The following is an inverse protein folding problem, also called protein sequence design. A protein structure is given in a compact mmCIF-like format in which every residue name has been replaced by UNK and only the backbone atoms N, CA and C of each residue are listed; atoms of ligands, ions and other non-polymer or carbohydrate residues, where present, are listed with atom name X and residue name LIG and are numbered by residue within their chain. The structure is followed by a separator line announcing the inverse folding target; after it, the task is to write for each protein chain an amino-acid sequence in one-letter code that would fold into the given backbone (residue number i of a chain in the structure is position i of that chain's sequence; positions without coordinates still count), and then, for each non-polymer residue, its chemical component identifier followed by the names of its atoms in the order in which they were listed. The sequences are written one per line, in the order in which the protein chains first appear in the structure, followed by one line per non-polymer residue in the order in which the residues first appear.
data_IF_746991820247
#
_entry.id   IF_746991820247
#
_cell.length_a   1.000
_cell.length_b   1.000
_cell.length_c   1.000
_cell.angle_alpha   90.00
_cell.angle_beta   90.00
_cell.angle_gamma   90.00
#
_symmetry.space_group_name_H-M   'P 1'
#
loop_
_entity.id
_entity.type
_entity.pdbx_description
1 polymer ?
#
# COMPACT_ATOMS: atom_id res chain seq x y z
N UNK A 1 -40.50 -20.86 -11.51
CA UNK A 1 -40.36 -19.87 -10.35
C UNK A 1 -39.56 -19.30 -10.77
N UNK A 2 -39.36 -17.89 -11.12
CA UNK A 2 -38.60 -16.48 -11.72
C UNK A 2 -37.85 -16.14 -10.70
N UNK A 3 -36.62 -16.50 -10.93
CA UNK A 3 -35.67 -15.73 -10.43
C UNK A 3 -35.68 -14.39 -11.00
N UNK A 4 -36.04 -13.44 -10.14
CA UNK A 4 -36.05 -12.00 -10.13
C UNK A 4 -34.82 -11.49 -9.71
N UNK A 5 -33.65 -11.39 -11.38
CA UNK A 5 -32.74 -10.52 -11.34
C UNK A 5 -33.31 -8.91 -11.06
N UNK A 6 -32.96 -8.98 -9.57
CA UNK A 6 -33.22 -7.25 -9.44
C UNK A 6 -32.06 -6.86 -10.39
N UNK A 7 -32.46 -5.91 -10.74
CA UNK A 7 -31.62 -4.70 -11.54
C UNK A 7 -30.67 -3.91 -10.87
N UNK A 8 -29.13 -5.18 -10.54
CA UNK A 8 -28.24 -4.63 -9.67
C UNK A 8 -27.27 -2.56 -10.52
N UNK A 9 -28.22 -2.21 -10.36
CA UNK A 9 -27.61 -0.81 -10.54
C UNK A 9 -26.21 -0.31 -10.67
N UNK A 10 -24.89 -0.45 -11.80
CA UNK A 10 -24.25 -0.15 -11.48
C UNK A 10 -23.92 1.01 -11.60
N UNK A 11 -22.90 1.40 -10.80
CA UNK A 11 -22.85 3.32 -10.54
C UNK A 11 -21.09 3.15 -11.03
N UNK A 12 -20.53 3.21 -12.50
CA UNK A 12 -19.42 3.21 -12.81
C UNK A 12 -18.36 4.27 -12.68
N UNK A 13 -19.27 5.19 -12.65
CA UNK A 13 -18.95 6.91 -11.98
C UNK A 13 -18.43 7.02 -10.69
N UNK A 14 -19.15 6.46 -9.75
CA UNK A 14 -19.06 6.19 -8.44
C UNK A 14 -17.95 5.32 -7.67
N UNK A 15 -18.16 4.43 -8.51
CA UNK A 15 -16.74 3.15 -8.33
C UNK A 15 -15.20 3.47 -8.64
N UNK A 16 -14.88 4.56 -10.00
CA UNK A 16 -14.44 5.20 -10.21
C UNK A 16 -13.94 6.39 -8.96
N UNK A 17 -14.28 7.12 -8.70
CA UNK A 17 -14.67 8.33 -7.21
C UNK A 17 -13.66 7.26 -6.47
N UNK A 18 -14.34 6.12 -5.75
CA UNK A 18 -13.72 5.54 -4.71
C UNK A 18 -12.29 4.45 -5.07
N UNK A 19 -12.44 4.54 -6.29
CA UNK A 19 -10.62 3.85 -7.03
C UNK A 19 -10.31 5.10 -6.62
N UNK A 20 -10.10 5.95 -7.23
CA UNK A 20 -9.21 7.31 -6.78
C UNK A 20 -8.84 7.94 -5.52
N UNK A 21 -10.01 7.82 -4.80
CA UNK A 21 -9.95 7.78 -3.13
C UNK A 21 -8.58 6.85 -2.92
N UNK A 22 -9.31 6.33 -2.80
CA UNK A 22 -8.32 4.20 -2.95
C UNK A 22 -6.85 4.48 -3.33
N UNK A 23 -6.66 5.08 -4.66
CA UNK A 23 -5.14 5.27 -4.90
C UNK A 23 -4.50 6.42 -4.30
N UNK A 24 -5.10 7.42 -3.67
CA UNK A 24 -4.56 8.22 -2.71
C UNK A 24 -4.24 7.71 -1.73
N UNK A 25 -4.81 7.65 -0.77
CA UNK A 25 -4.65 7.26 0.14
C UNK A 25 -3.29 5.98 0.17
N UNK A 26 -3.64 4.98 -0.92
CA UNK A 26 -2.69 4.03 -0.98
C UNK A 26 -1.33 4.75 -1.54
N UNK A 27 -0.95 5.54 -2.29
CA UNK A 27 -0.20 6.56 -2.75
C UNK A 27 0.68 7.39 -1.70
N UNK A 28 0.04 8.16 -0.81
CA UNK A 28 0.83 8.51 0.22
C UNK A 28 1.17 7.46 1.65
N UNK A 29 0.26 6.53 1.65
CA UNK A 29 1.20 5.28 2.46
C UNK A 29 2.12 4.80 2.87
N UNK A 30 2.83 4.83 1.71
CA UNK A 30 4.78 4.80 1.53
C UNK A 30 5.44 5.73 2.56
N UNK A 31 5.47 7.36 1.78
CA UNK A 31 5.77 7.94 2.77
C UNK A 31 5.72 8.33 3.99
N UNK A 32 4.28 8.08 4.12
CA UNK A 32 3.27 8.23 5.97
C UNK A 32 4.49 7.16 6.78
N UNK A 33 4.68 6.22 6.26
CA UNK A 33 4.78 4.90 6.97
C UNK A 33 6.67 4.93 7.15
N UNK A 34 7.22 5.71 6.00
CA UNK A 34 8.65 5.83 6.17
C UNK A 34 8.99 7.02 7.34
N UNK A 35 7.98 8.14 7.50
CA UNK A 35 7.80 9.07 8.28
C UNK A 35 7.72 8.67 9.68
N UNK A 36 6.66 7.50 9.44
CA UNK A 36 6.62 6.77 11.41
C UNK A 36 7.63 6.22 11.59
N UNK A 37 8.26 5.63 10.66
CA UNK A 37 9.58 4.67 10.72
C UNK A 37 10.69 5.34 11.62
N UNK A 38 10.80 6.51 10.63
CA UNK A 38 12.02 7.58 11.10
C UNK A 38 11.45 7.64 12.64
N UNK A 39 10.44 8.25 13.15
CA UNK A 39 9.65 9.14 14.24
C UNK A 39 10.36 7.75 15.36
N UNK A 40 9.50 6.50 14.86
CA UNK A 40 9.88 5.53 15.90
C UNK A 40 11.38 4.92 15.81
N UNK A 41 12.65 5.69 15.50
CA UNK A 41 14.00 5.43 15.80
C UNK A 41 14.29 3.71 15.05
N UNK A 42 13.14 3.28 13.88
CA UNK A 42 13.91 2.45 13.40
C UNK A 42 14.73 2.71 11.93
N UNK A 43 14.36 3.75 11.32
CA UNK A 43 15.51 4.03 10.20
C UNK A 43 16.83 5.92 10.80
N UNK A 44 18.05 5.29 10.91
CA UNK A 44 18.78 6.21 11.22
C UNK A 44 20.57 5.30 11.68
N UNK A 45 21.45 6.08 12.01
CA UNK A 45 22.60 5.80 12.53
C UNK A 45 22.72 4.59 13.35
N UNK A 46 21.88 4.81 14.54
CA UNK A 46 22.30 3.68 15.88
C UNK A 46 20.38 2.32 15.22
N UNK A 47 20.79 1.64 14.19
CA UNK A 47 19.57 0.98 13.82
C UNK A 47 19.40 0.08 14.89
N UNK A 48 18.25 -0.10 16.01
CA UNK A 48 17.71 -0.73 17.02
C UNK A 48 16.07 -1.31 16.55
N UNK A 49 16.82 -2.59 15.96
CA UNK A 49 15.46 -3.62 15.72
C UNK A 49 14.03 -2.88 14.38
N UNK A 50 14.85 -3.17 13.35
CA UNK A 50 13.77 -3.75 12.16
C UNK A 50 11.74 -2.46 12.37
N UNK A 51 11.37 -3.06 11.26
CA UNK A 51 9.98 -2.27 10.80
C UNK A 51 9.19 -2.64 11.30
N UNK A 52 8.78 -3.76 12.02
CA UNK A 52 8.22 -4.28 13.32
C UNK A 52 6.56 -3.45 13.84
N UNK A 53 7.71 -2.18 14.72
CA UNK A 53 6.54 -1.43 15.31
C UNK A 53 5.31 -1.07 14.62
N UNK A 54 6.03 0.14 13.28
CA UNK A 54 4.81 0.51 11.94
C UNK A 54 3.63 -0.49 12.11
N UNK A 55 4.19 -1.71 11.60
CA UNK A 55 3.37 -2.75 10.99
C UNK A 55 2.36 -3.43 11.87
N UNK A 56 2.61 -3.15 13.46
CA UNK A 56 1.57 -3.27 14.45
C UNK A 56 0.62 -2.24 14.46
N UNK A 57 1.03 -0.94 14.23
CA UNK A 57 0.41 -0.19 14.10
C UNK A 57 -0.82 0.23 12.85
N UNK A 58 -0.24 -0.54 11.76
CA UNK A 58 -0.70 -0.48 10.85
C UNK A 58 -1.72 -1.66 10.93
N UNK A 59 -1.84 -2.96 11.44
CA UNK A 59 -2.32 -3.62 12.01
C UNK A 59 -3.76 -3.14 12.45
N UNK A 60 -3.41 -3.14 13.75
CA UNK A 60 -4.20 -2.60 14.32
C UNK A 60 -5.22 -1.24 13.92
N UNK A 61 -4.71 -0.91 12.84
CA UNK A 61 -5.44 0.91 11.99
C UNK A 61 -6.56 -0.21 11.47
N UNK A 62 -5.92 -1.32 10.88
CA UNK A 62 -6.54 -1.71 9.72
C UNK A 62 -7.88 -2.80 10.58
N UNK A 63 -7.69 -3.70 11.67
CA UNK A 63 -8.58 -4.30 12.47
C UNK A 63 -9.64 -3.27 12.88
N UNK A 64 -9.35 -1.92 13.34
CA UNK A 64 -10.31 -0.79 13.61
C UNK A 64 -11.08 -0.41 12.17
N UNK A 65 -10.56 -0.45 11.31
CA UNK A 65 -11.32 0.19 9.86
C UNK A 65 -12.04 -1.04 9.44
N UNK A 66 -11.77 -1.96 9.28
CA UNK A 66 -12.45 -3.31 8.61
C UNK A 66 -13.88 -3.60 9.65
N UNK A 67 -13.34 -3.34 10.90
CA UNK A 67 -14.83 -3.90 11.58
C UNK A 67 -15.37 -2.71 11.78
N UNK A 68 -15.04 -1.15 12.29
CA UNK A 68 -16.38 -0.28 12.46
C UNK A 68 -16.87 0.00 11.13
N UNK A 69 -16.07 0.58 10.05
CA UNK A 69 -15.58 0.67 8.73
C UNK A 69 -17.50 0.51 8.21
N UNK A 70 -17.23 -1.09 7.83
CA UNK A 70 -18.59 -1.99 7.30
C UNK A 70 -19.63 -1.58 7.93
N UNK A 71 -19.75 -1.39 9.35
CA UNK A 71 -20.37 -1.50 10.46
C UNK A 71 -21.60 -0.06 9.82
N UNK A 72 -20.73 0.45 10.33
CA UNK A 72 -21.21 2.10 9.86
C UNK A 72 -21.66 2.35 8.64
N UNK A 73 -21.01 1.98 7.55
CA UNK A 73 -21.87 1.85 6.04
C UNK A 73 -22.89 1.19 6.32
N UNK A 74 -23.28 0.15 6.88
CA UNK A 74 -24.79 -1.16 6.84
C UNK A 74 -25.77 -0.20 7.59
N UNK A 75 -25.24 0.49 8.94
CA UNK A 75 -25.97 0.93 9.64
C UNK A 75 -26.54 2.12 9.16
N UNK A 76 -25.89 2.96 8.87
CA UNK A 76 -25.52 4.64 8.73
C UNK A 76 -26.56 5.19 6.74
N UNK A 77 -25.46 4.24 6.13
CA UNK A 77 -25.88 4.45 4.66
C UNK A 77 -26.80 3.47 4.47
N UNK A 78 -27.20 2.37 4.70
CA UNK A 78 -28.27 1.41 4.48
C UNK A 78 -27.87 0.49 3.02
N UNK A 79 -26.56 0.21 3.09
CA UNK A 79 -26.65 -0.15 1.69
C UNK A 79 -26.57 -1.91 1.56
N UNK A 80 -26.95 -2.38 3.35
CA UNK A 80 -27.25 -3.70 3.32
C UNK A 80 -28.90 -3.42 3.64
N UNK A 81 -29.77 -3.10 3.15
CA UNK A 81 -31.25 -3.00 3.10
C UNK A 81 -31.86 -4.76 3.28
N UNK A 82 -31.73 -5.38 4.51
CA UNK A 82 -31.83 -6.98 4.75
C UNK A 82 -31.92 -7.19 6.11
N UNK A 83 -32.38 -7.00 6.87
CA UNK A 83 -32.87 -7.88 8.24
C UNK A 83 -31.90 -8.41 8.92
N UNK A 84 -30.77 -7.27 9.16
CA UNK A 84 -29.50 -7.33 10.38
C UNK A 84 -28.51 -7.41 10.20
N UNK A 85 -27.79 -7.49 11.16
CA UNK A 85 -25.98 -7.59 10.94
C UNK A 85 -25.39 -9.38 10.02
N UNK A 86 -26.59 -10.09 10.54
CA UNK A 86 -26.26 -11.42 10.29
C UNK A 86 -26.83 -12.33 9.34
N UNK A 87 -27.53 -11.71 8.36
CA UNK A 87 -28.40 -11.80 7.39
C UNK A 87 -27.63 -11.70 6.20
N UNK A 88 -27.87 -13.26 5.15
CA UNK A 88 -26.91 -12.81 3.81
C UNK A 88 -25.62 -13.43 4.00
N UNK A 89 -24.99 -14.56 5.14
CA UNK A 89 -23.65 -15.03 5.51
C UNK A 89 -23.92 -16.17 5.14
N UNK A 90 -22.83 -16.12 4.12
CA UNK A 90 -22.87 -17.92 3.52
C UNK A 90 -21.19 -18.48 3.93
N UNK A 91 -21.31 -19.87 4.55
CA UNK A 91 -20.18 -20.64 5.04
C UNK A 91 -18.95 -20.16 3.66
N UNK A 92 -19.00 -20.63 2.60
CA UNK A 92 -18.33 -20.19 1.39
C UNK A 92 -18.02 -18.37 1.46
N UNK A 93 -19.09 -17.54 1.51
CA UNK A 93 -18.49 -16.83 1.55
C UNK A 93 -17.73 -16.02 2.87
N UNK A 94 -17.90 -16.67 3.83
CA UNK A 94 -16.82 -15.98 4.82
C UNK A 94 -15.37 -16.70 4.52
N UNK A 95 -15.51 -18.09 4.06
CA UNK A 95 -14.10 -18.78 3.80
C UNK A 95 -13.26 -18.02 2.44
N UNK A 96 -14.04 -17.40 1.40
CA UNK A 96 -13.47 -16.88 1.08
C UNK A 96 -12.86 -15.39 1.28
N UNK A 97 -13.43 -14.93 2.28
CA UNK A 97 -13.70 -13.64 2.76
C UNK A 97 -12.40 -13.25 3.19
N UNK A 98 -12.51 -14.31 4.13
CA UNK A 98 -11.19 -14.51 5.11
C UNK A 98 -9.92 -14.92 4.53
N UNK A 99 -10.04 -15.58 3.65
CA UNK A 99 -8.67 -16.19 2.82
C UNK A 99 -8.35 -14.97 2.02
N UNK A 100 -9.00 -14.13 1.67
CA UNK A 100 -8.62 -12.92 0.64
C UNK A 100 -7.93 -11.69 2.18
N UNK A 101 -8.64 -11.86 3.24
CA UNK A 101 -7.88 -10.72 3.91
C UNK A 101 -6.70 -11.41 4.73
N UNK A 102 -6.46 -12.83 4.38
CA UNK A 102 -5.02 -13.49 5.01
C UNK A 102 -4.02 -12.95 3.72
N UNK A 103 -4.44 -13.32 2.10
CA UNK A 103 -3.67 -12.51 1.43
C UNK A 103 -3.17 -11.17 1.16
N UNK A 104 -4.28 -10.14 1.80
CA UNK A 104 -4.12 -8.63 2.00
C UNK A 104 -2.80 -9.02 3.03
N UNK A 105 -3.45 -9.48 4.29
CA UNK A 105 -2.36 -9.32 5.79
C UNK A 105 -1.09 -9.61 5.28
N UNK A 106 -0.89 -11.14 4.59
CA UNK A 106 0.44 -11.34 4.23
C UNK A 106 1.21 -10.65 3.04
N UNK A 107 0.25 -9.86 2.43
CA UNK A 107 1.04 -8.80 1.41
C UNK A 107 1.02 -7.87 1.86
N UNK A 108 0.58 -7.06 2.98
CA UNK A 108 1.07 -6.41 3.63
C UNK A 108 2.34 -6.35 4.53
N UNK A 109 2.52 -7.27 5.09
CA UNK A 109 3.43 -7.94 6.11
C UNK A 109 5.14 -8.02 5.14
N UNK A 110 4.62 -8.40 3.99
CA UNK A 110 6.53 -8.74 2.58
C UNK A 110 6.33 -7.13 2.24
N UNK A 111 5.49 -5.99 1.76
CA UNK A 111 5.64 -5.18 1.47
C UNK A 111 6.58 -4.12 3.04
N UNK A 112 6.00 -4.53 4.38
CA UNK A 112 6.75 -4.15 5.02
C UNK A 112 7.67 -4.55 5.44
N UNK A 113 8.23 -5.83 5.03
CA UNK A 113 9.68 -6.63 4.95
C UNK A 113 10.47 -5.86 3.51
N UNK A 114 10.03 -6.05 2.07
CA UNK A 114 10.57 -5.56 1.29
C UNK A 114 11.26 -3.76 1.78
N UNK A 115 10.34 -3.13 2.54
CA UNK A 115 10.85 -1.82 2.72
C UNK A 115 11.47 -1.72 3.71
N UNK A 116 12.12 -2.59 4.64
CA UNK A 116 12.67 -2.86 5.98
C UNK A 116 14.36 -3.31 4.67
N UNK A 117 14.55 -4.49 4.17
CA UNK A 117 15.56 -4.75 3.73
C UNK A 117 15.97 -3.68 2.45
N UNK A 118 14.87 -2.88 1.92
CA UNK A 118 15.24 -1.79 0.66
C UNK A 118 15.62 -0.63 1.35
N UNK A 119 16.59 -0.72 2.37
CA UNK A 119 16.65 0.58 3.03
C UNK A 119 16.31 2.03 2.94
N UNK A 120 17.15 3.23 3.00
CA UNK A 120 16.46 4.51 3.58
C UNK A 120 15.26 5.17 2.39
N UNK A 121 15.70 4.51 0.75
CA UNK A 121 15.01 4.78 -0.48
C UNK A 121 13.80 4.15 -0.99
N UNK A 122 13.66 3.13 0.29
CA UNK A 122 12.65 2.08 -0.16
C UNK A 122 11.59 2.38 -0.82
N UNK A 123 11.30 3.54 -0.56
CA UNK A 123 9.71 3.55 -1.12
C UNK A 123 9.53 4.30 -2.29
N UNK A 124 10.50 5.08 -2.80
CA UNK A 124 10.91 5.37 -4.21
C UNK A 124 10.79 4.04 -5.21
N UNK A 125 11.19 2.97 -4.85
CA UNK A 125 11.19 1.81 -5.65
C UNK A 125 10.19 0.64 -5.42
N UNK A 126 10.09 0.48 -3.96
CA UNK A 126 9.07 -0.97 -3.52
C UNK A 126 7.70 -0.15 -3.71
N UNK A 127 7.49 0.90 -4.12
CA UNK A 127 6.07 1.11 -4.20
C UNK A 127 5.55 1.02 -5.74
N UNK A 128 6.16 1.83 -6.58
CA UNK A 128 5.97 1.72 -7.96
C UNK A 128 6.16 -0.04 -8.29
N UNK A 129 6.69 -1.07 -7.65
CA UNK A 129 6.95 -2.09 -8.01
C UNK A 129 6.21 -2.79 -7.68
N UNK A 130 5.55 -2.50 -6.47
CA UNK A 130 3.98 -3.00 -6.11
C UNK A 130 2.92 -3.14 -6.84
N UNK A 131 2.69 -1.66 -6.10
CA UNK A 131 1.46 -1.09 -7.40
C UNK A 131 1.35 -0.93 -8.85
N UNK A 132 2.27 -0.96 -9.62
CA UNK A 132 2.71 -1.66 -11.36
C UNK A 132 2.35 -3.16 -11.40
N UNK A 133 3.01 -3.80 -10.64
CA UNK A 133 2.84 -5.71 -10.82
C UNK A 133 1.20 -6.41 -10.16
N UNK A 134 0.57 -5.20 -8.90
CA UNK A 134 -0.76 -5.94 -8.53
C UNK A 134 -1.93 -6.47 -9.55
N UNK A 135 -1.85 -5.30 -10.59
CA UNK A 135 -3.00 -5.71 -11.74
C UNK A 135 -2.67 -6.62 -12.68
N UNK A 136 -1.51 -6.83 -12.75
CA UNK A 136 -1.23 -8.36 -13.83
C UNK A 136 -1.20 -9.09 -12.98
N UNK A 137 -0.65 -9.48 -11.66
CA UNK A 137 -1.37 -10.42 -10.59
C UNK A 137 -2.78 -10.59 -10.44
N UNK A 138 -3.62 -9.45 -10.59
CA UNK A 138 -5.47 -9.94 -10.22
C UNK A 138 -5.84 -10.40 -11.53
N UNK A 139 -5.42 -9.64 -12.60
CA UNK A 139 -5.63 -10.51 -14.05
C UNK A 139 -5.51 -12.10 -13.89
N UNK A 140 -4.38 -12.77 -13.87
CA UNK A 140 -3.51 -13.77 -13.88
C UNK A 140 -4.52 -14.61 -13.04
N UNK A 141 -4.80 -14.23 -11.94
CA UNK A 141 -5.88 -15.19 -11.11
C UNK A 141 -7.08 -14.98 -11.43
N UNK A 142 -7.65 -13.90 -11.82
CA UNK A 142 -8.79 -13.94 -12.27
C UNK A 142 -9.15 -14.63 -13.54
N UNK A 143 -8.07 -14.39 -14.52
CA UNK A 143 -8.29 -15.53 -15.70
C UNK A 143 -8.24 -16.80 -15.30
N UNK A 144 -7.36 -17.11 -14.34
CA UNK A 144 -7.82 -18.09 -13.69
C UNK A 144 -9.31 -18.85 -13.20
N UNK A 145 -9.61 -17.92 -12.57
CA UNK A 145 -10.80 -18.53 -11.48
C UNK A 145 -11.70 -18.28 -12.97
N UNK A 146 -11.91 -17.45 -13.63
CA UNK A 146 -13.03 -16.99 -14.68
C UNK A 146 -13.17 -18.18 -15.72
N UNK A 147 -11.35 -19.14 -15.98
CA UNK A 147 -11.58 -20.07 -17.06
C UNK A 147 -11.47 -19.17 -18.37
N UNK A 148 -11.28 -17.63 -18.54
CA UNK A 148 -11.07 -16.83 -19.81
C UNK A 148 -10.26 -16.48 -20.58
N UNK A 149 -8.95 -17.59 -20.58
CA UNK A 149 -7.66 -17.60 -21.23
C UNK A 149 -8.00 -17.32 -22.50
N UNK A 150 -9.61 -17.93 -23.29
CA UNK A 150 -9.23 -17.39 -24.92
C UNK A 150 -10.01 -16.08 -24.73
N UNK A 151 -11.04 -15.65 -24.00
CA UNK A 151 -11.44 -14.14 -24.19
C UNK A 151 -10.68 -12.96 -23.75
N UNK A 152 -9.38 -13.05 -23.64
CA UNK A 152 -8.84 -11.72 -23.24
C UNK A 152 -8.39 -11.07 -24.51
N UNK A 153 -8.74 -9.73 -24.41
CA UNK A 153 -8.99 -8.64 -25.76
C UNK A 153 -7.43 -8.08 -25.63
N UNK A 154 -6.98 -8.72 -26.98
CA UNK A 154 -5.70 -8.06 -27.42
C UNK A 154 -5.36 -6.49 -26.39
N UNK A 155 -6.43 -5.62 -27.00
CA UNK A 155 -5.84 -4.00 -26.08
C UNK A 155 -6.34 -4.42 -25.13
N UNK A 156 -6.68 -5.48 -23.53
CA UNK A 156 -6.03 -5.29 -22.55
C UNK A 156 -4.72 -6.16 -22.15
N UNK A 157 -4.15 -6.64 -22.55
CA UNK A 157 -3.20 -7.01 -22.89
C UNK A 157 -2.03 -5.91 -23.28
N UNK A 158 -1.83 -5.05 -24.27
CA UNK A 158 -1.52 -4.00 -24.46
C UNK A 158 -1.39 -3.09 -23.34
N UNK A 159 -2.40 -2.70 -22.60
CA UNK A 159 -2.59 -2.09 -21.64
C UNK A 159 -1.90 -2.60 -20.25
N UNK A 160 -1.76 -3.58 -20.07
CA UNK A 160 -0.74 -4.80 -19.18
C UNK A 160 -0.01 -4.41 -19.28
N UNK A 161 0.74 -4.72 -20.80
CA UNK A 161 2.24 -4.40 -21.22
C UNK A 161 2.29 -3.06 -20.81
N UNK A 162 2.01 -1.82 -21.36
CA UNK A 162 2.02 -0.88 -21.00
C UNK A 162 2.10 -0.36 -19.36
N UNK A 163 1.80 -1.34 -18.07
CA UNK A 163 1.54 -0.86 -17.15
C UNK A 163 2.87 -1.21 -16.82
N UNK A 164 3.42 -2.53 -16.87
CA UNK A 164 4.48 -3.34 -16.86
C UNK A 164 5.52 -1.98 -17.08
N UNK A 165 5.91 -1.44 -18.73
CA UNK A 165 6.96 -1.11 -19.09
C UNK A 165 6.63 0.47 -18.10
N UNK A 166 5.91 0.98 -18.06
CA UNK A 166 5.38 2.32 -17.38
C UNK A 166 6.17 1.90 -15.75
N UNK A 167 5.68 0.82 -15.17
CA UNK A 167 6.20 0.84 -14.07
C UNK A 167 8.14 0.53 -13.92
N UNK A 168 8.73 -0.04 -14.72
CA UNK A 168 9.75 -0.40 -15.17
C UNK A 168 10.76 0.83 -15.42
N UNK A 169 9.99 1.49 -16.21
CA UNK A 169 10.45 3.16 -16.46
C UNK A 169 10.87 4.10 -15.81
N UNK A 170 9.58 3.54 -14.29
CA UNK A 170 9.23 4.13 -13.35
C UNK A 170 10.73 4.12 -11.92
N UNK A 171 11.21 2.56 -12.16
CA UNK A 171 12.11 2.47 -11.81
C UNK A 171 13.61 2.05 -12.11
N UNK A 172 13.77 2.61 -13.65
CA UNK A 172 15.23 3.01 -14.32
C UNK A 172 15.57 4.31 -13.92
N UNK A 173 14.38 5.22 -13.73
CA UNK A 173 14.19 6.94 -13.99
C UNK A 173 14.06 7.64 -12.46
N UNK A 174 13.55 6.40 -11.63
CA UNK A 174 13.78 6.94 -10.21
C UNK A 174 14.79 7.56 -9.91
N UNK A 175 14.49 9.00 -9.52
CA UNK A 175 16.24 10.10 -9.06
C UNK A 175 16.18 8.95 -8.13
N UNK A 176 17.46 8.29 -7.69
CA UNK A 176 18.71 8.54 -6.91
C UNK A 176 19.19 9.36 -5.94
N UNK A 177 18.11 9.10 -4.41
CA UNK A 177 18.67 10.00 -3.75
C UNK A 177 19.92 10.41 -3.34
N UNK A 178 20.61 11.59 -3.40
CA UNK A 178 22.20 11.79 -3.53
C UNK A 178 22.24 11.68 -2.57
N UNK A 179 23.39 11.43 -2.48
CA UNK A 179 24.16 11.09 -1.28
C UNK A 179 24.23 11.99 0.17
N UNK A 180 23.74 11.13 1.25
CA UNK A 180 23.92 12.23 2.32
C UNK A 180 24.44 13.25 2.40
N UNK A 181 24.39 14.53 2.03
CA UNK A 181 25.50 15.87 2.10
C UNK A 181 26.31 15.42 3.58
N UNK A 182 27.25 14.22 3.85
CA UNK A 182 27.95 14.25 4.81
C UNK A 182 28.17 15.38 5.44
N UNK A 183 27.77 15.23 7.00
CA UNK A 183 28.63 16.40 8.05
C UNK A 183 30.01 16.96 7.73
N UNK A 184 30.16 17.93 6.94
CA UNK A 184 31.79 18.17 6.25
C UNK A 184 31.70 19.80 6.88
N UNK A 185 30.49 20.31 7.22
CA UNK A 185 30.29 21.86 7.55
C UNK A 185 29.61 22.26 9.05
N UNK A 186 29.62 21.44 9.74
CA UNK A 186 29.76 22.09 11.02
C UNK A 186 30.63 21.31 12.53
N UNK A 187 31.81 20.33 12.27
CA UNK A 187 32.42 19.74 13.03
C UNK A 187 33.93 21.02 12.18
N UNK A 188 33.83 21.49 10.99
CA UNK A 188 35.17 22.62 10.99
C UNK A 188 34.99 23.34 11.43
N UNK A 189 33.38 24.26 11.66
CA UNK A 189 32.89 25.47 12.04
C UNK A 189 33.27 25.27 13.34
N UNK A 190 33.23 24.03 14.42
CA UNK A 190 33.32 24.17 16.29
C UNK A 190 34.74 23.94 16.70
N UNK A 191 35.76 23.25 15.59
CA UNK A 191 36.88 23.39 15.60
C UNK A 191 38.01 24.32 15.27
N UNK A 192 37.16 25.43 14.07
CA UNK A 192 37.91 26.18 14.20
C UNK A 192 37.97 27.57 14.92
N UNK A 193 36.72 27.69 15.24
CA UNK A 193 36.24 28.96 16.32
C UNK A 193 36.40 28.60 17.71
N UNK A 194 36.52 27.01 18.42
CA UNK A 194 37.70 26.76 19.30
C UNK A 194 39.01 27.07 19.63
N UNK A 195 39.66 26.68 18.23
CA UNK A 195 41.01 26.99 17.88
C UNK A 195 41.55 28.17 18.11
N UNK A 196 41.09 29.38 17.08
CA UNK A 196 41.03 30.75 17.37
C UNK A 196 40.69 31.20 18.76
N UNK A 197 40.04 31.23 20.10
CA UNK A 197 39.79 31.47 21.28
C UNK A 197 40.60 30.66 22.41
N UNK A 198 41.52 29.56 21.73
CA UNK A 198 42.69 29.40 22.84
C UNK A 198 43.44 30.26 22.27
N UNK A 199 43.94 30.68 21.16
CA UNK A 199 45.00 31.51 20.75
C UNK A 199 44.87 32.35 20.77
N UNK A 200 43.81 33.32 21.81
CA UNK A 200 43.48 34.33 21.53
C UNK A 200 43.02 34.95 23.84
N UNK A 201 43.66 34.02 24.52
CA UNK A 201 44.07 33.81 25.54
C UNK A 201 45.29 33.04 26.38
#
# INVERSE_FOLDING_TARGET
MGTSASNTQYYPVLAGVFAIVTALFWGCYGPVLHKGAVYMGEIGPNMGSGRLRPFLCVGLAYFLISIVGPIVMMQVAGMEKGNGLLHGWTFSGIVWSVGGGAAGALGAFALIMALNYGGPTSPTFVMPMVFGAAPVVSTCVAMYFNKTYSQVSPFFLVGLLLVILGAVTILVTAPKPGKPKAAVEKTNSETSTKAELEKAK
#
